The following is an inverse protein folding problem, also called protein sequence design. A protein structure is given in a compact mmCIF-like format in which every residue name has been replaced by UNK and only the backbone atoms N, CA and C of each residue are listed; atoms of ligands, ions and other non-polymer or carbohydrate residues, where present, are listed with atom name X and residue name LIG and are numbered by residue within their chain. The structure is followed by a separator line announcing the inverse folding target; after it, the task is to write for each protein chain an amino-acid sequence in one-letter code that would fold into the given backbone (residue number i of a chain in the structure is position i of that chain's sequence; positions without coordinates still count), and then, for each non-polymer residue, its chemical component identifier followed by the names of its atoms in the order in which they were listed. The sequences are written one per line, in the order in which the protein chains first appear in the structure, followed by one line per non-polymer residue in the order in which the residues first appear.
data_IF_246871041256
#
_entry.id   IF_246871041256
#
_cell.length_a   1.000
_cell.length_b   1.000
_cell.length_c   1.000
_cell.angle_alpha   90.00
_cell.angle_beta   90.00
_cell.angle_gamma   90.00
#
_symmetry.space_group_name_H-M   'P 1'
#
loop_
_entity.id
_entity.type
_entity.pdbx_description
1 polymer ?
#
# COMPACT_ATOMS: atom_id res chain seq x y z
N UNK A 1 -22.12 -10.15 -3.50
CA UNK A 1 -21.99 -11.38 -2.65
C UNK A 1 -21.22 -11.17 -1.91
N UNK A 2 -21.48 -11.96 -0.58
CA UNK A 2 -20.81 -11.60 0.63
C UNK A 2 -19.63 -12.69 0.63
N UNK A 3 -18.10 -12.20 -0.37
CA UNK A 3 -17.30 -13.28 0.07
C UNK A 3 -16.37 -12.22 1.27
N UNK A 4 -15.77 -13.56 2.41
CA UNK A 4 -15.63 -12.94 3.10
C UNK A 4 -13.76 -12.56 2.88
N UNK A 5 -13.50 -12.03 2.11
CA UNK A 5 -12.00 -11.57 1.94
C UNK A 5 -11.95 -10.49 3.17
N UNK A 6 -10.63 -10.74 3.43
CA UNK A 6 -10.45 -9.73 4.39
C UNK A 6 -9.26 -9.01 3.41
N UNK A 7 -8.85 -7.12 3.18
CA UNK A 7 -7.99 -6.58 2.75
C UNK A 7 -7.45 -5.94 3.44
N UNK A 8 -5.88 -6.32 4.08
CA UNK A 8 -4.88 -5.19 4.16
C UNK A 8 -4.15 -4.42 3.30
N UNK A 9 -4.53 -2.86 3.97
CA UNK A 9 -4.17 -2.24 3.23
C UNK A 9 -2.96 -1.24 3.89
N UNK A 10 -2.02 -1.52 2.99
CA UNK A 10 -0.62 -0.29 3.88
C UNK A 10 -0.75 1.25 3.47
N UNK A 11 -1.71 2.06 3.77
CA UNK A 11 -1.79 2.84 3.51
C UNK A 11 -0.87 4.20 4.02
N UNK A 12 -0.09 4.88 2.98
CA UNK A 12 1.09 6.01 3.43
C UNK A 12 0.67 6.78 2.41
N UNK A 13 -0.42 6.94 2.16
CA UNK A 13 -1.05 8.02 0.90
C UNK A 13 -0.07 8.61 0.42
N UNK A 14 0.72 7.38 -0.75
CA UNK A 14 1.07 7.86 -1.98
C UNK A 14 1.45 6.99 -2.69
N UNK A 15 1.88 6.87 -3.64
CA UNK A 15 2.62 5.84 -5.02
C UNK A 15 4.19 5.50 -4.74
N UNK A 16 4.43 4.75 -2.95
CA UNK A 16 5.57 5.18 -2.54
C UNK A 16 6.91 4.56 -3.59
N UNK A 17 6.58 3.25 -4.49
CA UNK A 17 7.48 3.15 -4.81
C UNK A 17 7.88 3.82 -6.18
N UNK A 18 6.64 4.57 -6.76
CA UNK A 18 7.34 5.74 -8.14
C UNK A 18 7.61 6.94 -7.82
N UNK A 19 7.29 7.32 -6.22
CA UNK A 19 8.13 8.39 -5.01
C UNK A 19 9.46 8.31 -5.31
N UNK A 20 9.79 7.53 -4.83
CA UNK A 20 11.49 7.10 -4.31
C UNK A 20 12.05 6.77 -6.03
N UNK A 21 11.41 5.95 -6.83
CA UNK A 21 11.93 5.92 -8.31
C UNK A 21 12.40 7.68 -8.81
N UNK A 22 11.46 8.70 -8.53
CA UNK A 22 11.57 9.80 -8.75
C UNK A 22 12.29 10.25 -7.89
N UNK A 23 12.35 10.38 -7.01
CA UNK A 23 13.50 11.04 -5.83
C UNK A 23 14.71 10.50 -6.39
N UNK A 24 15.47 9.48 -6.94
CA UNK A 24 16.20 8.75 -7.17
C UNK A 24 16.67 9.13 -8.68
N UNK A 25 15.59 9.05 -9.39
CA UNK A 25 16.23 9.80 -10.91
C UNK A 25 16.13 11.24 -11.30
N UNK A 26 15.24 11.95 -10.36
CA UNK A 26 15.45 13.45 -10.75
C UNK A 26 15.27 14.36 -9.16
N UNK A 27 16.66 13.67 -8.21
CA UNK A 27 17.50 14.78 -7.67
C UNK A 27 16.15 15.01 -6.45
N UNK A 28 15.61 14.28 -5.62
CA UNK A 28 14.82 14.48 -4.72
C UNK A 28 13.30 15.85 -5.29
N UNK A 29 13.09 15.26 -6.62
CA UNK A 29 11.80 16.29 -7.09
C UNK A 29 10.49 14.88 -7.01
N UNK A 30 9.36 15.15 -7.07
CA UNK A 30 8.25 14.45 -7.16
C UNK A 30 7.30 14.89 -7.70
N UNK A 31 6.43 14.40 -8.60
CA UNK A 31 5.46 14.68 -9.33
C UNK A 31 4.09 14.11 -9.07
N UNK A 32 3.05 14.80 -8.84
CA UNK A 32 1.96 13.35 -9.08
C UNK A 32 2.18 11.98 -8.15
N UNK A 33 2.38 11.89 -7.12
CA UNK A 33 3.01 10.79 -6.20
C UNK A 33 2.80 11.01 -4.99
N UNK A 34 1.91 12.19 -4.37
CA UNK A 34 1.39 12.02 -3.07
C UNK A 34 -0.21 12.13 -3.13
N UNK A 35 -0.52 12.21 -2.21
CA UNK A 35 -2.35 11.97 -1.89
C UNK A 35 -2.59 12.72 -0.57
N UNK A 36 -3.78 13.13 -0.59
CA UNK A 36 -4.51 13.71 0.35
C UNK A 36 -4.87 12.35 1.38
N UNK A 37 -4.44 12.23 2.76
CA UNK A 37 -5.18 11.01 3.25
C UNK A 37 -6.65 10.82 3.35
N UNK A 38 -7.05 9.15 3.23
CA UNK A 38 -8.18 8.89 2.81
C UNK A 38 -8.54 7.81 3.47
N UNK A 39 -9.46 7.66 4.70
CA UNK A 39 -10.18 6.56 5.12
C UNK A 39 -10.62 5.80 5.06
N UNK A 40 -10.11 4.54 4.62
CA UNK A 40 -10.05 3.32 3.49
C UNK A 40 -10.93 2.44 4.29
N UNK A 41 -11.27 2.75 5.81
CA UNK A 41 -12.09 1.65 6.61
C UNK A 41 -13.43 2.62 6.07
N UNK A 42 -13.77 4.04 6.15
CA UNK A 42 -15.08 4.41 5.93
C UNK A 42 -15.13 4.26 4.33
N UNK A 43 -14.74 3.93 3.82
CA UNK A 43 -15.08 4.07 2.29
C UNK A 43 -15.72 2.15 2.31
N UNK A 44 -14.88 1.09 3.10
CA UNK A 44 -15.61 0.05 2.84
C UNK A 44 -16.82 -0.18 3.55
N UNK A 45 -17.02 0.84 4.49
CA UNK A 45 -18.40 0.62 5.39
C UNK A 45 -19.22 1.22 4.39
N UNK A 46 -19.07 1.71 3.49
CA UNK A 46 -19.95 2.78 2.68
C UNK A 46 -20.23 1.88 1.36
N UNK A 47 -19.45 1.17 0.79
CA UNK A 47 -19.33 -0.20 0.44
C UNK A 47 -20.43 -1.06 0.79
N UNK A 48 -20.76 -1.72 2.46
CA UNK A 48 -21.34 -2.73 2.54
C UNK A 48 -20.26 -3.54 3.54
N UNK A 49 -18.60 -3.36 3.41
CA UNK A 49 -18.16 -4.38 4.00
C UNK A 49 -17.55 -3.53 5.20
N UNK A 50 -17.03 -4.82 5.99
CA UNK A 50 -16.49 -4.35 7.32
C UNK A 50 -15.26 -3.19 7.04
N UNK A 51 -15.57 -1.73 8.20
CA UNK A 51 -13.94 -0.78 8.04
C UNK A 51 -13.24 -1.11 9.33
N UNK A 52 -11.92 -1.36 9.33
CA UNK A 52 -11.27 -0.92 10.33
C UNK A 52 -9.98 -0.03 10.37
N UNK A 53 -9.71 0.62 11.17
CA UNK A 53 -8.53 2.08 10.82
C UNK A 53 -7.60 1.96 11.98
N UNK A 54 -5.95 1.27 11.11
CA UNK A 54 -5.28 0.98 12.66
C UNK A 54 -3.90 2.13 12.58
N UNK A 55 -3.17 2.09 13.34
CA UNK A 55 -1.93 3.09 13.30
C UNK A 55 -1.32 2.87 14.10
N UNK A 56 -1.72 1.34 14.62
CA UNK A 56 -0.26 1.04 15.36
C UNK A 56 0.24 -1.05 14.77
N UNK A 57 0.97 -1.17 14.80
CA UNK A 57 1.07 -2.71 14.37
C UNK A 57 0.72 -3.42 15.02
N UNK A 58 0.77 -3.20 16.59
CA UNK A 58 0.56 -4.36 17.70
C UNK A 58 -1.31 -4.28 17.57
N UNK A 59 -1.97 -3.38 16.61
CA UNK A 59 -3.74 -3.09 16.58
C UNK A 59 -4.06 -4.31 14.98
N UNK A 60 -2.60 -4.97 14.72
CA UNK A 60 -3.22 -5.93 13.36
C UNK A 60 -3.43 -7.30 13.95
N UNK A 61 -2.43 -7.54 14.98
CA UNK A 61 -2.67 -8.33 15.40
C UNK A 61 -3.23 -8.87 16.50
N UNK A 62 -4.30 -8.12 17.22
CA UNK A 62 -5.89 -7.92 17.70
C UNK A 62 -6.91 -8.02 17.10
N UNK A 63 -6.82 -7.74 16.03
CA UNK A 63 -8.06 -7.23 15.09
C UNK A 63 -7.69 -8.43 13.77
N UNK A 64 -6.63 -8.73 13.57
CA UNK A 64 -7.02 -9.63 12.38
C UNK A 64 -7.61 -11.49 12.36
N UNK A 65 -7.77 -11.78 13.79
CA UNK A 65 -8.16 -12.60 13.99
C UNK A 65 -9.84 -12.27 14.14
N UNK A 66 -10.32 -11.41 14.39
CA UNK A 66 -11.87 -11.12 14.37
C UNK A 66 -12.34 -10.62 13.22
N UNK A 67 -11.34 -9.87 11.93
CA UNK A 67 -12.02 -9.92 10.78
C UNK A 67 -11.73 -11.39 10.22
N UNK A 68 -11.13 -11.92 10.28
CA UNK A 68 -11.08 -13.28 9.39
C UNK A 68 -12.36 -14.28 10.20
N UNK A 69 -12.61 -14.30 11.08
CA UNK A 69 -13.69 -14.71 12.06
C UNK A 69 -15.11 -14.46 12.03
N UNK A 70 -15.10 -12.94 11.44
CA UNK A 70 -16.61 -12.21 11.08
C UNK A 70 -16.88 -12.90 10.08
N UNK A 71 -16.31 -13.90 9.18
CA UNK A 71 -16.97 -14.38 8.01
C UNK A 71 -17.57 -12.88 6.71
N UNK A 72 -17.33 -11.72 6.68
CA UNK A 72 -17.56 -10.88 5.81
C UNK A 72 -16.22 -9.88 5.47
N UNK A 73 -16.72 -9.69 4.01
CA UNK A 73 -16.11 -9.09 3.36
C UNK A 73 -15.25 -7.78 4.73
N UNK A 74 -14.19 -7.61 4.65
CA UNK A 74 -13.44 -6.61 5.60
C UNK A 74 -12.21 -5.71 5.02
N UNK A 75 -12.48 -5.01 5.11
CA UNK A 75 -11.08 -3.46 4.69
C UNK A 75 -10.39 -3.20 6.07
N UNK A 76 -8.75 -3.31 6.45
CA UNK A 76 -8.23 -2.85 7.68
C UNK A 76 -7.27 -2.14 6.75
N UNK A 77 -7.47 -0.77 6.62
CA UNK A 77 -7.18 0.54 6.62
C UNK A 77 -5.54 0.54 7.74
N UNK A 78 -4.12 0.29 7.43
CA UNK A 78 -3.45 0.48 8.21
C UNK A 78 -2.59 2.10 8.25
N UNK A 79 -2.51 2.72 8.55
CA UNK A 79 -1.58 3.93 8.64
C UNK A 79 -0.49 2.96 8.91
N UNK A 80 0.80 3.90 8.03
CA UNK A 80 2.08 3.74 8.15
C UNK A 80 2.57 5.20 7.93
N UNK A 81 4.26 4.36 7.83
CA UNK A 81 5.40 5.94 7.83
C UNK A 81 4.98 6.42 6.18
N UNK A 82 4.55 7.34 5.83
CA UNK A 82 4.89 8.05 4.59
C UNK A 82 6.45 7.71 3.99
N UNK A 83 7.26 7.91 5.02
CA UNK A 83 8.56 8.12 4.47
C UNK A 83 9.85 6.73 4.74
N UNK A 84 8.87 5.73 5.05
CA UNK A 84 9.23 4.71 4.98
C UNK A 84 9.26 4.04 3.27
N UNK A 85 10.80 3.35 3.05
CA UNK A 85 11.29 3.44 1.37
C UNK A 85 10.92 1.69 1.39
N UNK A 86 10.36 1.92 0.06
CA UNK A 86 9.82 0.54 -0.43
C UNK A 86 11.23 -0.24 -0.57
N UNK A 87 10.92 -1.67 -1.11
CA UNK A 87 12.07 -2.19 -1.48
C UNK A 87 12.63 -1.97 -2.62
N UNK A 88 13.75 -0.70 -3.39
CA UNK A 88 14.04 -0.46 -4.08
C UNK A 88 14.98 -1.29 -4.92
N UNK A 89 15.93 -1.88 -4.18
CA UNK A 89 17.03 -2.35 -5.06
C UNK A 89 16.76 -4.07 -6.15
N UNK A 90 15.40 -4.65 -5.74
CA UNK A 90 15.25 -5.47 -6.67
C UNK A 90 14.16 -5.04 -7.79
N UNK A 91 14.21 -4.01 -7.79
CA UNK A 91 13.50 -2.82 -8.94
C UNK A 91 14.69 -2.06 -9.75
N UNK A 92 15.78 -1.86 -9.23
CA UNK A 92 16.73 -1.33 -10.01
C UNK A 92 17.34 -2.55 -10.71
N UNK A 93 18.09 -3.44 -9.98
CA UNK A 93 18.05 -4.94 -10.63
C UNK A 93 17.56 -5.26 -12.00
N UNK A 94 15.94 -5.23 -11.62
CA UNK A 94 15.44 -5.52 -13.04
C UNK A 94 15.35 -4.79 -13.85
N UNK A 95 15.54 -2.96 -13.61
CA UNK A 95 15.57 -2.08 -14.49
C UNK A 95 16.90 -2.05 -15.08
N UNK A 96 18.06 -2.59 -14.82
CA UNK A 96 19.31 -2.95 -15.41
C UNK A 96 19.14 -4.32 -16.43
N UNK A 97 18.58 -5.23 -15.74
CA UNK A 97 18.59 -6.41 -16.80
C UNK A 97 17.78 -5.81 -18.08
N UNK A 98 16.45 -5.34 -17.81
CA UNK A 98 15.59 -4.76 -18.80
C UNK A 98 16.62 -3.92 -19.76
N UNK A 99 17.13 -3.18 -19.77
CA UNK A 99 18.01 -2.27 -20.01
C UNK A 99 19.08 -2.93 -21.22
N UNK A 100 19.67 -4.10 -20.29
CA UNK A 100 20.66 -4.92 -21.23
C UNK A 100 20.28 -5.89 -22.01
N UNK A 101 18.87 -6.14 -22.16
CA UNK A 101 18.26 -6.96 -23.03
C UNK A 101 17.67 -5.72 -24.44
N UNK A 102 17.25 -4.79 -24.16
CA UNK A 102 17.02 -4.00 -25.41
C UNK A 102 18.41 -3.56 -25.74
N UNK A 103 19.35 -3.13 -25.32
CA UNK A 103 20.61 -2.85 -26.15
C UNK A 103 21.18 -4.40 -26.90
N UNK A 104 21.00 -5.32 -26.82
CA UNK A 104 20.71 -6.68 -27.25
C UNK A 104 19.85 -6.89 -28.56
N UNK A 105 19.29 -6.12 -29.09
CA UNK A 105 17.60 -6.12 -29.63
C UNK A 105 17.96 -5.46 -31.26
#
# INVERSE_FOLDING_TARGET
HDIPVVWVVQNNAKLGLVDELQKFSLGNNTVATTFKEVDLAKVAEGLGAVGYRIEKPNELKQLLPKAIASGKPTVIDCLIDPDEVPPLIPFVKGLKDFSHRLDMM
#
